data_IF_818685768579
#
_entry.id   IF_818685768579
#
_cell.length_a   1.000
_cell.length_b   1.000
_cell.length_c   1.000
_cell.angle_alpha   90.00
_cell.angle_beta   90.00
_cell.angle_gamma   90.00
#
_symmetry.space_group_name_H-M   'P 1'
#
loop_
_entity.id
_entity.type
_entity.pdbx_description
1 polymer ?
#
# COMPACT_ATOMS: atom_id res chain seq x y z
N UNK A 1 -36.20 -38.99 -36.33
CA UNK A 1 -36.16 -37.43 -35.80
C UNK A 1 -34.91 -37.37 -34.63
N UNK A 2 -34.58 -38.01 -33.78
CA UNK A 2 -33.52 -37.82 -32.94
C UNK A 2 -32.03 -37.53 -33.28
N UNK A 3 -31.54 -37.84 -34.87
CA UNK A 3 -30.50 -37.55 -35.01
C UNK A 3 -30.24 -36.22 -35.21
N UNK A 4 -31.30 -35.55 -35.71
CA UNK A 4 -31.01 -34.07 -36.40
C UNK A 4 -31.28 -33.25 -34.85
N UNK A 5 -31.95 -33.65 -33.96
CA UNK A 5 -32.25 -32.48 -32.74
C UNK A 5 -31.00 -32.66 -31.87
N UNK A 6 -29.72 -33.94 -31.90
CA UNK A 6 -29.05 -34.28 -31.38
C UNK A 6 -27.45 -33.56 -31.83
N UNK A 7 -27.78 -33.40 -33.48
CA UNK A 7 -26.57 -32.55 -33.90
C UNK A 7 -26.68 -31.08 -34.20
N UNK A 8 -27.92 -30.41 -33.80
CA UNK A 8 -28.45 -29.19 -33.56
C UNK A 8 -27.94 -28.65 -31.71
N UNK A 9 -28.46 -29.41 -30.99
CA UNK A 9 -27.67 -29.50 -29.58
C UNK A 9 -25.99 -29.36 -29.80
N UNK A 10 -25.62 -30.22 -30.50
CA UNK A 10 -23.97 -30.60 -30.38
C UNK A 10 -23.70 -28.89 -31.28
N UNK A 11 -23.76 -28.66 -32.10
CA UNK A 11 -23.65 -27.43 -32.63
C UNK A 11 -23.96 -26.49 -31.63
N UNK A 12 -24.73 -26.38 -30.87
CA UNK A 12 -25.01 -24.90 -30.25
C UNK A 12 -24.13 -25.39 -29.00
N UNK A 13 -24.00 -26.27 -28.63
CA UNK A 13 -22.72 -26.80 -27.42
C UNK A 13 -21.48 -25.79 -28.19
N UNK A 14 -21.14 -26.34 -28.87
CA UNK A 14 -20.15 -25.91 -29.45
C UNK A 14 -19.48 -24.56 -29.69
N UNK A 15 -20.75 -23.82 -30.83
CA UNK A 15 -20.91 -22.36 -30.74
C UNK A 15 -20.42 -21.64 -29.54
N UNK A 16 -21.44 -22.03 -28.48
CA UNK A 16 -20.85 -21.43 -27.20
C UNK A 16 -18.92 -21.49 -26.59
N UNK A 17 -18.86 -22.67 -26.94
CA UNK A 17 -17.36 -22.30 -26.55
C UNK A 17 -16.39 -21.76 -27.32
N UNK A 18 -16.77 -20.90 -28.40
CA UNK A 18 -15.88 -20.24 -29.25
C UNK A 18 -16.17 -18.72 -28.98
N UNK A 19 -17.11 -18.40 -27.89
CA UNK A 19 -17.01 -16.65 -27.74
C UNK A 19 -16.22 -16.19 -26.68
N UNK A 20 -15.09 -17.01 -25.83
CA UNK A 20 -14.55 -17.06 -24.40
C UNK A 20 -12.91 -15.96 -25.04
N UNK A 21 -12.51 -15.90 -26.32
CA UNK A 21 -11.21 -15.75 -26.99
C UNK A 21 -11.68 -14.11 -27.61
N UNK A 22 -11.87 -13.47 -26.88
CA UNK A 22 -11.82 -11.82 -27.49
C UNK A 22 -9.89 -11.22 -27.50
N UNK A 23 -9.68 -10.57 -28.44
CA UNK A 23 -8.65 -10.30 -28.41
C UNK A 23 -7.97 -9.56 -26.94
N UNK A 24 -6.71 -10.05 -26.81
CA UNK A 24 -5.69 -10.13 -25.40
C UNK A 24 -5.84 -8.16 -24.91
N UNK A 25 -6.47 -7.82 -23.83
CA UNK A 25 -6.30 -6.44 -24.05
C UNK A 25 -5.23 -5.63 -23.39
N UNK A 26 -4.31 -4.37 -23.66
CA UNK A 26 -3.16 -4.15 -23.65
C UNK A 26 -3.00 -3.71 -22.75
N UNK A 27 -2.02 -3.75 -21.88
CA UNK A 27 -1.46 -3.11 -21.05
C UNK A 27 -2.12 -1.55 -20.37
N UNK A 28 -2.13 -0.41 -21.43
CA UNK A 28 -2.69 0.29 -21.63
C UNK A 28 -4.32 0.89 -21.10
N UNK A 29 -5.24 -0.71 -21.30
CA UNK A 29 -6.42 -0.95 -21.34
C UNK A 29 -6.63 -1.32 -20.39
N UNK A 30 -5.93 -2.04 -19.76
CA UNK A 30 -6.09 -2.98 -18.46
C UNK A 30 -5.72 -1.92 -17.57
N UNK A 31 -4.61 -0.75 -17.27
CA UNK A 31 -4.39 -0.13 -16.35
C UNK A 31 -5.43 0.93 -16.68
N UNK A 32 -6.50 1.17 -17.45
CA UNK A 32 -7.13 2.39 -17.76
C UNK A 32 -8.74 1.99 -17.12
N UNK A 33 -8.78 0.14 -17.27
CA UNK A 33 -10.04 -0.43 -16.77
C UNK A 33 -10.20 -0.45 -15.26
N UNK A 34 -8.37 -0.91 -14.86
CA UNK A 34 -8.79 -0.92 -13.49
C UNK A 34 -8.54 0.78 -12.58
N UNK A 35 -7.85 1.61 -13.22
CA UNK A 35 -8.57 3.02 -12.51
C UNK A 35 -10.12 3.64 -12.73
N UNK A 36 -10.52 2.52 -13.70
CA UNK A 36 -12.31 3.29 -13.70
C UNK A 36 -12.62 2.11 -12.65
N UNK A 37 -12.25 1.50 -12.35
CA UNK A 37 -13.35 0.38 -11.25
C UNK A 37 -12.57 1.33 -9.80
N UNK A 38 -11.37 1.74 -9.57
CA UNK A 38 -11.06 2.49 -8.57
C UNK A 38 -11.69 3.90 -8.36
N UNK A 39 -11.68 4.44 -9.33
CA UNK A 39 -13.06 5.65 -9.23
C UNK A 39 -14.70 5.21 -9.12
N UNK A 40 -14.88 4.25 -9.34
CA UNK A 40 -16.02 3.56 -8.74
C UNK A 40 -16.30 2.81 -7.65
N UNK A 41 -15.22 2.57 -6.99
CA UNK A 41 -15.18 2.37 -5.48
C UNK A 41 -15.07 0.69 -5.70
N UNK A 42 -15.29 0.20 -6.77
CA UNK A 42 -15.05 -1.49 -6.95
C UNK A 42 -13.60 -1.63 -7.07
N UNK A 43 -13.14 -2.07 -5.63
CA UNK A 43 -11.42 -2.07 -5.27
C UNK A 43 -11.00 -3.37 -5.47
N UNK A 44 -12.07 -4.81 -5.40
CA UNK A 44 -11.91 -5.87 -5.66
C UNK A 44 -11.75 -6.26 -7.10
N UNK A 45 -12.49 -5.29 -7.78
CA UNK A 45 -12.00 -5.50 -9.62
C UNK A 45 -11.11 -4.57 -10.07
N UNK A 46 -10.64 -3.71 -9.20
CA UNK A 46 -9.59 -3.10 -9.23
C UNK A 46 -8.52 -3.76 -9.08
N UNK A 47 -8.64 -4.29 -8.09
CA UNK A 47 -6.99 -5.18 -7.54
C UNK A 47 -7.12 -6.57 -8.67
N UNK A 48 -8.05 -7.09 -9.39
CA UNK A 48 -7.71 -7.92 -9.81
C UNK A 48 -7.42 -7.80 -11.15
N UNK A 49 -7.91 -6.36 -11.86
CA UNK A 49 -7.30 -6.32 -13.34
C UNK A 49 -5.92 -5.57 -13.13
N UNK A 50 -5.45 -5.00 -12.01
CA UNK A 50 -4.16 -4.42 -11.75
C UNK A 50 -3.76 -5.87 -11.61
N UNK A 51 -3.94 -7.15 -10.90
CA UNK A 51 -3.44 -8.24 -11.17
C UNK A 51 -2.86 -8.71 -12.41
N UNK A 52 -4.07 -8.63 -12.97
CA UNK A 52 -4.15 -9.50 -14.71
C UNK A 52 -2.94 -8.90 -15.18
N UNK A 53 -2.83 -7.61 -15.08
CA UNK A 53 -1.73 -6.12 -16.33
C UNK A 53 -0.12 -6.92 -15.51
N UNK A 54 0.05 -6.75 -14.20
CA UNK A 54 1.13 -7.50 -13.84
C UNK A 54 1.46 -8.92 -14.41
N UNK A 55 0.69 -10.05 -14.67
CA UNK A 55 0.45 -11.13 -14.49
C UNK A 55 0.74 -11.27 -16.37
N UNK A 56 -0.14 -10.18 -16.66
CA UNK A 56 0.28 -10.27 -18.45
C UNK A 56 1.31 -9.61 -18.98
N UNK A 57 2.13 -8.86 -18.54
CA UNK A 57 3.39 -7.84 -18.92
C UNK A 57 3.86 -7.78 -17.73
N UNK A 58 4.44 -8.54 -16.78
CA UNK A 58 5.29 -8.59 -15.61
C UNK A 58 6.99 -7.62 -16.01
N UNK A 59 6.79 -7.34 -17.28
CA UNK A 59 8.06 -6.47 -17.24
C UNK A 59 7.77 -5.27 -18.09
N UNK A 60 6.59 -4.96 -17.48
CA UNK A 60 6.41 -3.41 -17.39
C UNK A 60 6.61 -2.08 -16.81
N UNK A 61 6.85 -1.34 -16.95
CA UNK A 61 7.94 -0.02 -16.37
C UNK A 61 7.27 0.71 -14.60
N UNK A 62 5.57 0.40 -15.15
CA UNK A 62 5.13 0.82 -13.64
C UNK A 62 4.58 -0.46 -12.89
N UNK A 63 5.32 -1.70 -13.28
CA UNK A 63 4.66 -3.23 -12.60
C UNK A 63 4.86 -3.07 -10.98
N UNK A 64 6.05 -2.49 -10.82
CA UNK A 64 5.80 -2.25 -9.09
C UNK A 64 5.43 -0.64 -8.75
N UNK A 65 4.75 0.13 -9.32
CA UNK A 65 3.93 1.03 -8.76
C UNK A 65 2.60 -0.05 -8.44
N UNK A 66 2.27 -0.44 -9.12
CA UNK A 66 1.13 -1.19 -9.02
C UNK A 66 0.53 -1.85 -8.04
N UNK A 67 2.31 -2.76 -7.75
CA UNK A 67 1.75 -3.49 -6.72
C UNK A 67 2.28 -2.91 -5.12
N UNK A 68 2.74 -1.68 -5.23
CA UNK A 68 1.95 -0.71 -4.30
C UNK A 68 0.99 -0.40 -4.10
N UNK A 69 0.37 0.16 -5.18
CA UNK A 69 -0.76 0.57 -5.10
C UNK A 69 -1.85 -0.38 -5.14
N UNK A 70 -1.85 -1.45 -5.08
CA UNK A 70 -2.43 -2.73 -4.34
C UNK A 70 -2.38 -3.05 -3.14
N UNK A 71 -1.48 -2.94 -2.29
CA UNK A 71 -1.05 -2.82 -0.98
C UNK A 71 -2.28 -1.84 -0.64
N UNK A 72 -1.61 -0.41 -1.10
CA UNK A 72 -2.50 0.68 -0.43
C UNK A 72 -3.88 0.55 -0.70
N UNK A 73 -4.46 -0.11 -1.44
CA UNK A 73 -6.30 -0.14 -1.58
C UNK A 73 -6.16 -1.39 -0.87
N UNK A 74 -5.75 -2.58 -0.50
CA UNK A 74 -5.92 -3.48 0.69
C UNK A 74 -5.91 -2.63 1.86
N UNK A 75 -4.86 -1.57 2.44
CA UNK A 75 -5.03 -1.04 3.79
C UNK A 75 -5.82 0.10 3.91
N UNK A 76 -6.40 0.71 2.81
CA UNK A 76 -6.60 2.14 2.94
C UNK A 76 -8.35 1.93 2.76
N UNK A 77 -8.39 1.01 1.44
CA UNK A 77 -10.06 0.70 1.13
C UNK A 77 -10.79 -0.20 1.69
N UNK A 78 -9.88 -1.49 1.60
CA UNK A 78 -10.53 -2.88 2.01
C UNK A 78 -10.37 -3.51 3.61
N UNK A 79 -9.29 -2.62 4.41
CA UNK A 79 -8.52 -2.68 5.75
C UNK A 79 -8.49 -4.14 5.70
N UNK A 80 -7.89 -4.76 4.80
CA UNK A 80 -7.27 -6.22 4.50
C UNK A 80 -6.08 -6.26 4.79
N UNK A 81 -5.18 -5.56 5.93
CA UNK A 81 -3.71 -5.41 6.17
C UNK A 81 -2.91 -6.80 5.64
N UNK A 82 -3.37 -8.19 5.93
CA UNK A 82 -2.45 -9.08 5.65
C UNK A 82 -2.42 -9.83 3.89
N UNK A 83 -3.36 -8.90 2.73
CA UNK A 83 -3.27 -8.63 1.60
C UNK A 83 -2.50 -7.77 1.62
N UNK A 84 -2.48 -6.54 2.07
CA UNK A 84 -1.36 -5.42 2.15
C UNK A 84 0.20 -5.84 2.60
N UNK A 85 -0.07 -6.36 3.40
CA UNK A 85 1.55 -6.94 4.00
C UNK A 85 1.80 -7.73 2.71
N UNK A 86 1.09 -8.46 1.90
CA UNK A 86 1.36 -9.83 0.89
C UNK A 86 1.82 -9.29 -0.52
N UNK A 87 1.12 -7.95 -0.35
CA UNK A 87 1.57 -7.14 -1.91
C UNK A 87 2.81 -6.31 -1.77
N UNK A 88 3.04 -5.55 -0.86
CA UNK A 88 4.27 -5.31 -0.28
C UNK A 88 5.59 -6.49 -0.49
N UNK A 89 5.42 -7.20 0.19
CA UNK A 89 6.17 -8.59 0.41
C UNK A 89 6.61 -9.03 -1.34
N UNK A 90 5.45 -9.01 -2.37
CA UNK A 90 5.21 -9.71 -3.60
C UNK A 90 6.13 -8.32 -4.05
N UNK A 91 6.19 -7.41 -4.24
CA UNK A 91 6.74 -5.62 -4.81
C UNK A 91 8.27 -6.19 -4.62
N UNK A 92 8.52 -6.03 -3.53
CA UNK A 92 10.11 -6.20 -2.62
C UNK A 92 10.75 -7.29 -3.34
N UNK A 93 10.14 -8.19 -3.61
CA UNK A 93 10.83 -9.63 -4.19
C UNK A 93 10.76 -9.49 -5.68
N UNK A 94 9.43 -9.07 -6.56
CA UNK A 94 9.97 -9.38 -7.82
C UNK A 94 10.50 -7.98 -8.24
N UNK A 95 10.40 -6.89 -7.49
CA UNK A 95 11.27 -5.94 -7.93
C UNK A 95 12.51 -5.15 -7.28
N UNK A 96 13.70 -5.92 -6.96
CA UNK A 96 14.29 -5.29 -6.01
C UNK A 96 15.10 -4.49 -5.98
N UNK A 97 15.19 -3.23 -7.07
CA UNK A 97 15.53 -2.06 -7.50
C UNK A 97 14.78 -1.21 -7.42
N UNK A 98 13.30 -1.44 -7.02
CA UNK A 98 12.40 -0.49 -6.81
C UNK A 98 12.63 0.69 -6.25
N UNK A 99 12.06 1.61 -6.05
CA UNK A 99 12.22 2.78 -5.72
C UNK A 99 11.15 2.61 -4.19
N UNK A 100 10.00 1.90 -4.36
CA UNK A 100 8.74 1.70 -3.27
C UNK A 100 9.57 0.72 -1.89
N UNK A 101 10.53 0.15 -2.38
CA UNK A 101 10.88 -1.18 -1.58
C UNK A 101 11.11 -0.30 -0.31
N UNK A 102 11.83 0.58 0.20
CA UNK A 102 11.76 1.43 1.24
C UNK A 102 10.67 1.70 1.86
N UNK A 103 9.41 2.17 1.38
CA UNK A 103 7.93 2.47 1.88
C UNK A 103 7.18 1.36 2.53
N UNK A 104 7.38 -0.08 1.18
CA UNK A 104 6.72 -1.29 0.92
C UNK A 104 6.89 -2.00 2.22
N UNK A 105 8.77 -1.86 3.06
CA UNK A 105 9.65 -2.03 4.30
C UNK A 105 8.59 -1.60 5.45
N UNK A 106 8.75 -0.64 5.49
CA UNK A 106 8.00 0.50 6.34
C UNK A 106 6.72 -0.18 6.54
N UNK A 107 5.81 -0.07 5.44
CA UNK A 107 4.08 -0.05 5.24
C UNK A 107 3.80 -1.85 5.84
N UNK A 108 4.86 -2.47 6.18
CA UNK A 108 4.85 -4.23 6.34
C UNK A 108 4.86 -3.94 7.96
N UNK A 109 6.10 -3.44 8.39
CA UNK A 109 6.43 -3.24 9.26
C UNK A 109 5.11 -2.50 10.80
N UNK A 110 4.83 -1.26 10.01
CA UNK A 110 3.69 -0.38 10.01
C UNK A 110 2.24 -1.41 10.30
N UNK A 111 1.90 -1.78 9.46
CA UNK A 111 0.67 -2.82 9.57
C UNK A 111 0.83 -3.95 10.70
N UNK A 112 2.47 -4.91 10.71
CA UNK A 112 1.91 -5.53 11.69
C UNK A 112 1.79 -4.94 13.01
N UNK A 113 2.75 -3.57 13.36
CA UNK A 113 2.41 -3.51 14.73
C UNK A 113 0.73 -2.77 15.17
N UNK A 114 0.26 -2.05 14.09
CA UNK A 114 -1.03 -0.92 14.46
C UNK A 114 -2.07 -1.66 14.53
N UNK A 115 -2.34 -2.85 12.84
CA UNK A 115 -3.38 -3.28 12.82
C UNK A 115 -3.21 -5.03 13.15
N UNK A 116 -2.48 -5.69 12.90
CA UNK A 116 -1.95 -7.16 13.88
C UNK A 116 -1.73 -6.92 14.99
N UNK A 117 -1.44 -6.37 15.64
CA UNK A 117 -0.66 -6.45 16.55
C UNK A 117 1.00 -7.50 17.15
N UNK A 118 1.27 -7.79 15.82
CA UNK A 118 2.58 -8.32 16.29
C UNK A 118 3.36 -7.72 16.10
N UNK A 119 3.76 -7.07 17.51
CA UNK A 119 5.54 -6.61 17.57
C UNK A 119 6.51 -7.40 17.33
N UNK A 120 6.37 -8.62 17.29
CA UNK A 120 7.76 -9.64 16.50
C UNK A 120 7.80 -9.33 15.35
N UNK A 121 7.18 -9.46 14.63
CA UNK A 121 7.20 -9.13 13.27
C UNK A 121 7.31 -7.39 12.61
N UNK A 122 7.03 -6.55 13.77
CA UNK A 122 6.87 -5.26 13.05
C UNK A 122 8.22 -4.68 13.22
N UNK A 123 8.73 -5.38 14.61
CA UNK A 123 10.56 -4.85 14.81
C UNK A 123 11.92 -5.42 13.77
N UNK A 124 11.30 -7.34 13.13
CA UNK A 124 11.84 -7.65 12.29
C UNK A 124 11.95 -6.68 10.93
N UNK A 125 10.82 -5.90 10.30
CA UNK A 125 10.50 -5.32 9.36
C UNK A 125 11.20 -3.87 9.48
N UNK A 126 10.88 -3.02 10.69
CA UNK A 126 11.77 -1.82 10.99
C UNK A 126 13.01 -2.07 11.20
N UNK A 127 13.39 -3.17 11.95
CA UNK A 127 14.99 -3.03 11.89
C UNK A 127 15.88 -3.74 10.50
N UNK A 128 15.09 -4.63 9.67
CA UNK A 128 15.22 -4.74 8.41
C UNK A 128 15.26 -3.24 7.63
N UNK A 129 14.54 -2.56 7.49
CA UNK A 129 14.57 -1.24 6.97
C UNK A 129 15.77 -0.60 7.52
N UNK A 130 15.54 0.07 8.66
CA UNK A 130 17.03 0.42 9.29
C UNK A 130 18.17 0.27 8.87
N UNK A 131 18.44 -1.44 9.05
CA UNK A 131 19.73 -1.53 8.21
C UNK A 131 19.89 -1.46 6.65
N UNK A 132 18.64 -1.58 5.88
CA UNK A 132 18.85 -1.39 4.75
C UNK A 132 19.14 0.02 4.21
N UNK A 133 18.22 1.05 4.61
CA UNK A 133 18.12 2.03 4.31
C UNK A 133 18.11 3.20 5.09
N UNK A 134 19.57 3.52 6.12
CA UNK A 134 19.79 3.90 7.47
C UNK A 134 19.58 5.51 6.93
N UNK A 135 20.21 6.24 5.97
CA UNK A 135 20.16 7.20 5.39
C UNK A 135 18.69 7.91 4.81
N UNK A 136 17.49 6.97 4.45
CA UNK A 136 16.54 7.53 4.29
C UNK A 136 15.26 8.20 4.81
N UNK A 137 15.07 9.52 4.03
CA UNK A 137 13.94 10.03 4.53
C UNK A 137 12.81 9.40 5.71
N UNK A 138 12.36 8.11 5.71
CA UNK A 138 11.92 7.63 7.17
C UNK A 138 12.12 7.41 7.94
N UNK A 139 13.73 6.62 7.79
CA UNK A 139 14.57 6.32 8.90
C UNK A 139 14.19 6.81 10.33
N UNK A 140 14.58 8.06 10.52
CA UNK A 140 13.87 8.84 12.17
C UNK A 140 12.68 8.22 12.17
N UNK A 141 11.38 8.29 11.21
CA UNK A 141 10.24 7.71 11.46
C UNK A 141 10.51 6.14 12.04
N UNK A 142 11.19 5.14 11.31
CA UNK A 142 10.93 4.11 11.49
C UNK A 142 11.77 3.52 12.99
N UNK A 143 12.73 4.27 13.04
CA UNK A 143 13.49 4.51 14.45
C UNK A 143 12.56 4.82 15.67
N UNK A 144 11.85 5.67 15.68
CA UNK A 144 10.77 5.99 16.31
C UNK A 144 9.60 4.90 16.87
N UNK A 145 9.30 4.44 15.83
CA UNK A 145 8.21 3.00 15.87
C UNK A 145 9.19 2.03 16.29
N UNK A 146 10.47 1.76 16.16
CA UNK A 146 11.15 0.97 16.87
C UNK A 146 10.78 0.80 18.34
N UNK A 147 11.56 1.65 18.52
CA UNK A 147 11.54 2.60 19.85
C UNK A 147 10.19 2.33 20.81
N UNK A 148 9.27 3.12 20.35
CA UNK A 148 8.09 3.06 20.66
C UNK A 148 7.25 1.85 20.89
N UNK A 149 7.67 0.43 20.51
CA UNK A 149 6.99 -0.52 19.66
C UNK A 149 6.54 -1.41 21.32
N UNK A 150 4.33 -1.38 20.72
CA UNK A 150 4.16 -2.29 22.02
C UNK A 150 3.72 -1.19 23.20
N UNK A 151 4.41 -0.07 23.54
CA UNK A 151 3.73 1.27 24.21
C UNK A 151 2.42 1.24 23.93
N UNK A 152 1.71 2.03 24.90
CA UNK A 152 0.23 3.02 24.83
C UNK A 152 0.82 3.92 24.46
N UNK A 153 -0.05 4.88 23.55
CA UNK A 153 0.76 5.75 23.18
C UNK A 153 -0.14 6.72 23.80
N UNK A 154 -1.16 6.25 25.01
CA UNK A 154 -1.56 7.62 26.22
C UNK A 154 -0.09 7.66 27.35
N UNK A 155 1.20 6.59 27.45
CA UNK A 155 2.18 6.36 28.09
C UNK A 155 3.22 6.93 27.43
N UNK A 156 3.18 7.17 26.49
CA UNK A 156 4.24 8.21 25.98
C UNK A 156 4.49 9.86 26.08
N UNK A 157 5.49 9.79 27.39
CA UNK A 157 5.96 11.44 28.44
C UNK A 157 5.53 12.15 27.45
N UNK A 158 6.15 12.03 26.03
CA UNK A 158 6.06 12.84 24.99
C UNK A 158 4.85 13.84 24.75
N UNK A 159 4.03 12.83 24.61
CA UNK A 159 2.66 13.29 24.21
C UNK A 159 2.04 13.74 25.82
N UNK A 160 1.90 12.84 27.14
CA UNK A 160 1.00 13.78 28.14
C UNK A 160 1.55 14.54 28.46
N UNK A 161 3.07 15.38 27.99
CA UNK A 161 3.65 16.79 28.35
C UNK A 161 2.63 18.21 27.65
N UNK A 162 1.75 17.19 26.60
CA UNK A 162 0.94 18.93 25.88
C UNK A 162 1.33 20.07 25.84
N UNK A 163 2.31 20.54 26.88
CA UNK A 163 2.68 21.96 26.78
C UNK A 163 3.85 22.11 25.74
N UNK A 164 3.79 22.69 24.69
CA UNK A 164 4.56 23.65 23.95
C UNK A 164 4.75 25.02 25.08
N UNK A 165 5.82 24.47 25.70
CA UNK A 165 6.64 25.22 26.63
C UNK A 165 7.01 26.58 25.08
N UNK A 166 5.73 27.29 25.05
CA UNK A 166 6.05 28.63 24.82
C UNK A 166 7.45 29.24 25.16
N UNK A 167 8.20 29.20 24.81
CA UNK A 167 9.64 30.22 25.12
C UNK A 167 9.16 31.96 24.56
N UNK A 168 8.83 31.96 25.84
CA UNK A 168 8.46 33.39 26.14
C UNK A 168 10.37 34.13 25.55
N UNK A 169 10.78 34.51 24.75
CA UNK A 169 11.26 35.08 24.59
C UNK A 169 10.72 37.00 25.06
N UNK A 170 11.12 36.81 26.20
CA UNK A 170 10.73 38.15 26.98
C UNK A 170 11.46 39.21 26.23
N UNK A 171 11.16 39.71 25.02
CA UNK A 171 11.39 41.14 24.40
C UNK A 171 11.19 42.39 25.36
N UNK A 172 11.96 42.33 26.34
CA UNK A 172 12.25 43.62 27.11
C UNK A 172 12.00 44.44 26.36
N UNK A 173 10.57 45.22 25.83
CA UNK A 173 10.61 46.61 25.52
C UNK A 173 10.66 47.55 27.25
N UNK A 174 11.83 48.58 26.74
CA UNK A 174 12.02 49.38 28.04
C UNK A 174 10.86 50.52 27.95
N UNK A 175 10.34 50.99 29.07
CA UNK A 175 9.44 52.15 28.94
C UNK A 175 10.10 53.33 28.94
N UNK A 176 8.77 54.12 28.14
CA UNK A 176 9.58 55.54 28.07
C UNK A 176 9.81 56.49 29.55
N UNK A 177 10.79 56.91 29.71
CA UNK A 177 10.92 57.88 30.58
C UNK A 177 10.33 58.98 30.65
N UNK A 178 9.03 59.15 31.71
CA UNK A 178 8.67 60.54 31.41
C UNK A 178 9.49 61.72 32.10
N UNK A 179 9.93 62.46 31.35
CA UNK A 179 10.36 63.82 32.20
C UNK A 179 9.64 65.22 32.46
N UNK A 180 9.12 65.02 33.30
CA UNK A 180 8.64 66.44 33.74
C UNK A 180 9.45 67.56 33.24
#
# INVERSE_FOLDING_TARGET
>A
MNRIASLILICGLVLLFMISCGPKKTKEQLYAEALQFEKQENFKEAISTYEQLINDYPRAIFADSILFKIGQIYSNNLLDFENAINAHKQLIKKFPESKFNAQSLFMIGYHYANSINDTTMARQYYEKFLKIYPEHELASSVQWELDHLGQDINEIDFLKTGTFEETNQDSGNPKPKNTN
#
